data_IF_066582392626
#
_entry.id   IF_066582392626
#
_cell.length_a   1.000
_cell.length_b   1.000
_cell.length_c   1.000
_cell.angle_alpha   90.00
_cell.angle_beta   90.00
_cell.angle_gamma   90.00
#
_symmetry.space_group_name_H-M   'P 1'
#
loop_
_entity.id
_entity.type
_entity.pdbx_description
1 polymer ?
#
# COMPACT_ATOMS: atom_id res chain seq x y z
N UNK A 1 33.04 21.83 -41.75
CA UNK A 1 33.20 21.21 -40.64
C UNK A 1 31.93 21.55 -40.22
N UNK A 2 30.70 20.29 -40.00
CA UNK A 2 29.62 20.09 -39.64
C UNK A 2 29.67 19.48 -38.04
N UNK A 3 29.05 20.73 -37.14
CA UNK A 3 28.95 20.42 -35.57
C UNK A 3 28.03 19.40 -35.51
N UNK A 4 28.32 17.84 -34.90
CA UNK A 4 27.36 17.14 -34.63
C UNK A 4 27.19 17.39 -33.75
N UNK A 5 25.69 17.99 -33.24
CA UNK A 5 24.94 17.99 -31.45
C UNK A 5 24.43 16.27 -31.14
N UNK A 6 25.51 15.62 -30.51
CA UNK A 6 25.40 14.76 -29.66
C UNK A 6 23.57 15.22 -28.52
N UNK A 7 22.63 14.57 -29.23
CA UNK A 7 21.75 14.68 -28.11
C UNK A 7 21.50 13.72 -27.12
N UNK A 8 22.24 14.19 -26.13
CA UNK A 8 21.71 13.17 -24.67
C UNK A 8 20.38 12.78 -24.51
N UNK A 9 20.11 12.02 -25.01
CA UNK A 9 18.42 11.37 -24.06
C UNK A 9 18.71 10.93 -22.70
N UNK A 10 18.59 11.76 -22.13
CA UNK A 10 18.28 11.84 -20.52
C UNK A 10 16.99 10.29 -20.50
N UNK A 11 17.54 8.95 -20.27
CA UNK A 11 16.83 8.38 -19.95
C UNK A 11 15.86 8.30 -17.91
N UNK A 12 15.99 8.94 -17.46
CA UNK A 12 15.06 9.48 -16.44
C UNK A 12 14.86 7.64 -16.57
N UNK A 13 15.61 7.06 -15.22
CA UNK A 13 14.93 5.57 -15.02
C UNK A 13 13.79 6.13 -13.78
N UNK A 14 12.69 5.44 -14.20
CA UNK A 14 11.84 5.76 -13.48
C UNK A 14 11.45 4.71 -12.12
N UNK A 15 11.72 5.50 -11.14
CA UNK A 15 11.89 4.71 -9.77
C UNK A 15 10.50 4.51 -9.44
N UNK A 16 10.63 2.54 -9.76
CA UNK A 16 9.69 2.06 -9.45
C UNK A 16 9.17 1.90 -8.38
N UNK A 17 8.18 3.22 -7.85
CA UNK A 17 7.33 3.02 -6.48
C UNK A 17 6.87 1.96 -6.52
N UNK A 18 7.20 0.78 -5.49
CA UNK A 18 6.52 -0.25 -5.01
C UNK A 18 4.88 0.10 -4.75
N UNK A 19 3.94 -0.71 -4.92
CA UNK A 19 3.02 -0.32 -4.65
C UNK A 19 2.17 -1.32 -4.36
N UNK A 20 1.01 -1.29 -3.37
CA UNK A 20 0.37 -2.38 -3.47
C UNK A 20 -1.63 -2.26 -3.04
N UNK A 21 -2.09 -3.14 -3.26
CA UNK A 21 -4.01 -2.76 -3.58
C UNK A 21 -4.96 -3.26 -2.56
N UNK A 22 -5.28 -2.23 -1.86
CA UNK A 22 -6.38 -3.03 -0.82
C UNK A 22 -7.77 -3.07 -1.24
N UNK A 23 -8.36 -4.42 -0.64
CA UNK A 23 -9.80 -3.99 -1.35
C UNK A 23 -10.69 -4.23 0.25
N UNK A 24 -11.60 -3.41 0.23
CA UNK A 24 -12.13 -3.70 1.26
C UNK A 24 -13.34 -5.37 1.37
N UNK A 25 -13.47 -6.11 2.00
CA UNK A 25 -13.99 -7.36 2.40
C UNK A 25 -15.34 -7.35 2.02
N UNK A 26 -16.19 -6.09 2.37
CA UNK A 26 -17.63 -6.36 2.66
C UNK A 26 -17.99 -5.70 1.21
N UNK A 27 -17.72 -4.83 0.23
CA UNK A 27 -18.11 -3.84 -0.58
C UNK A 27 -17.69 -4.17 -1.83
N UNK A 28 -15.79 -4.41 -2.07
CA UNK A 28 -15.21 -4.49 -2.77
C UNK A 28 -14.01 -3.43 -3.42
N UNK A 29 -14.36 -2.20 -2.47
CA UNK A 29 -13.54 -1.26 -2.95
C UNK A 29 -12.61 -1.09 -2.81
N UNK A 30 -11.99 -0.64 -3.66
CA UNK A 30 -10.53 -0.95 -4.48
C UNK A 30 -9.68 0.08 -4.21
N UNK A 31 -8.88 0.29 -3.48
CA UNK A 31 -7.48 1.53 -3.25
C UNK A 31 -6.02 0.80 -4.07
N UNK A 32 -5.54 1.73 -4.51
CA UNK A 32 -4.02 1.49 -4.77
C UNK A 32 -3.16 2.43 -4.18
N UNK A 33 -2.44 1.83 -3.64
CA UNK A 33 -1.30 2.95 -2.94
C UNK A 33 0.04 2.37 -2.63
N UNK A 34 1.37 3.61 -3.00
CA UNK A 34 2.54 3.47 -2.42
C UNK A 34 2.95 2.99 -1.48
N UNK A 35 4.05 1.77 -1.64
CA UNK A 35 4.55 1.27 -0.16
C UNK A 35 5.42 2.37 0.72
N UNK A 36 5.79 1.95 1.83
CA UNK A 36 6.28 2.74 2.99
C UNK A 36 6.23 4.13 3.41
N UNK A 37 4.51 4.10 3.19
CA UNK A 37 3.75 5.09 3.50
C UNK A 37 2.92 4.83 4.14
N UNK A 38 2.07 5.50 4.89
CA UNK A 38 1.12 5.35 6.03
C UNK A 38 -0.35 5.65 5.07
N UNK A 39 -1.13 5.07 4.54
CA UNK A 39 -2.45 5.71 3.95
C UNK A 39 -3.91 6.00 4.76
N UNK A 40 -4.67 7.00 5.41
CA UNK A 40 -5.90 6.77 6.08
C UNK A 40 -6.62 6.19 5.15
N UNK A 41 -7.36 5.48 6.06
CA UNK A 41 -8.72 4.25 5.06
C UNK A 41 -9.64 3.80 5.95
N UNK A 42 -10.62 4.65 5.85
CA UNK A 42 -12.02 3.93 6.54
C UNK A 42 -12.47 2.90 5.86
N UNK A 43 -12.66 1.63 6.29
CA UNK A 43 -13.14 -0.02 5.79
C UNK A 43 -13.77 -0.41 6.67
N UNK A 44 -14.17 -0.17 7.87
CA UNK A 44 -15.29 -0.41 8.63
C UNK A 44 -13.98 -1.84 9.23
N UNK A 45 -14.29 -2.85 9.41
CA UNK A 45 -13.43 -4.12 10.42
C UNK A 45 -12.57 -4.97 9.74
N UNK A 46 -12.71 -5.24 8.27
CA UNK A 46 -11.47 -5.70 7.69
C UNK A 46 -11.14 -5.48 6.07
N UNK A 47 -10.18 -5.87 5.57
CA UNK A 47 -9.83 -5.78 3.79
C UNK A 47 -8.59 -6.96 3.54
N UNK A 48 -8.80 -6.96 2.24
CA UNK A 48 -7.73 -8.23 2.03
C UNK A 48 -7.03 -7.21 0.96
N UNK A 49 -5.62 -7.14 0.66
CA UNK A 49 -4.23 -6.67 -0.06
C UNK A 49 -3.85 -7.86 -1.01
N UNK A 50 -3.10 -7.18 -1.70
CA UNK A 50 -2.55 -7.83 -2.97
C UNK A 50 -1.07 -6.95 -3.11
N UNK A 51 0.78 -7.18 -3.15
CA UNK A 51 1.21 -6.89 -3.75
C UNK A 51 2.19 -7.37 -4.51
N UNK A 52 2.35 -6.81 -5.53
CA UNK A 52 3.45 -7.44 -6.68
C UNK A 52 5.06 -7.73 -6.12
N UNK A 53 5.49 -7.21 -5.23
CA UNK A 53 6.51 -6.53 -4.60
C UNK A 53 6.71 -7.78 -3.21
N UNK A 54 5.71 -8.29 -2.69
CA UNK A 54 5.50 -9.20 -1.57
C UNK A 54 5.91 -8.19 -0.26
N UNK A 55 5.05 -7.10 -0.21
CA UNK A 55 5.35 -6.10 1.22
C UNK A 55 4.26 -6.49 2.68
N UNK A 56 5.04 -6.73 3.45
CA UNK A 56 3.87 -7.11 4.82
C UNK A 56 2.95 -5.89 5.47
N UNK A 57 2.00 -6.05 5.14
CA UNK A 57 0.66 -4.92 5.56
C UNK A 57 0.80 -4.81 7.25
N UNK A 58 0.50 -3.40 7.62
CA UNK A 58 0.11 -3.25 8.83
C UNK A 58 -1.21 -2.60 8.47
N UNK A 59 -1.89 -3.04 9.63
CA UNK A 59 -3.39 -2.50 9.67
C UNK A 59 -3.19 -1.65 11.00
N UNK A 60 -4.08 -0.63 11.29
CA UNK A 60 -3.88 0.18 12.63
C UNK A 60 -5.50 0.56 12.83
N UNK A 61 -5.96 0.94 13.91
CA UNK A 61 -7.12 1.64 14.54
C UNK A 61 -7.47 2.65 14.45
N UNK A 62 -6.36 3.81 14.07
CA UNK A 62 -6.67 5.20 14.18
C UNK A 62 -5.85 5.84 12.77
N UNK A 63 -6.07 6.96 12.60
CA UNK A 63 -5.51 7.62 11.03
C UNK A 63 -4.04 8.01 12.25
N UNK A 64 -2.98 8.03 10.89
CA UNK A 64 -1.69 8.78 10.49
C UNK A 64 -1.03 7.06 11.11
N UNK A 65 -1.60 5.72 10.56
CA UNK A 65 -0.93 4.78 11.08
C UNK A 65 -0.41 4.25 12.80
N UNK A 66 -1.24 4.81 13.62
CA UNK A 66 -0.98 4.95 14.73
C UNK A 66 -2.15 4.52 16.04
N UNK A 67 -1.95 3.61 17.29
CA UNK A 67 -3.23 2.88 18.54
C UNK A 67 -2.88 1.16 17.69
N UNK A 68 -3.78 0.55 17.79
CA UNK A 68 -3.53 -0.91 17.92
C UNK A 68 -3.72 -1.01 16.63
N UNK A 69 -2.28 -2.24 16.49
CA UNK A 69 -2.28 -2.50 15.18
C UNK A 69 -1.68 -3.80 14.90
N UNK A 70 -2.27 -4.45 13.49
CA UNK A 70 -1.85 -6.20 13.06
C UNK A 70 -1.13 -6.03 12.05
N UNK A 71 -0.39 -6.90 11.61
CA UNK A 71 0.30 -7.35 11.18
C UNK A 71 0.30 -8.60 10.32
N UNK A 72 0.68 -8.69 8.91
CA UNK A 72 0.80 -9.54 8.21
C UNK A 72 1.43 -9.86 7.05
N UNK A 73 1.40 -10.86 6.32
CA UNK A 73 2.32 -11.37 5.28
C UNK A 73 1.14 -12.16 3.86
N UNK A 74 -0.29 -12.36 4.84
CA UNK A 74 -0.98 -13.43 3.84
C UNK A 74 -1.91 -12.28 2.93
N UNK A 75 -1.57 -12.59 1.70
CA UNK A 75 -2.43 -11.81 0.72
C UNK A 75 -3.40 -12.29 0.32
N UNK A 76 -3.91 -11.76 -0.13
CA UNK A 76 -5.41 -12.15 -0.38
C UNK A 76 -6.29 -12.74 0.37
N UNK A 77 -6.42 -12.53 1.73
CA UNK A 77 -7.29 -12.80 2.63
C UNK A 77 -7.52 -11.47 3.37
N UNK A 78 -9.00 -11.61 3.81
CA UNK A 78 -9.81 -10.97 4.41
C UNK A 78 -8.86 -10.82 6.19
N UNK A 79 -8.02 -9.65 5.97
CA UNK A 79 -7.43 -9.65 7.46
C UNK A 79 -8.56 -8.50 8.52
N UNK A 80 -8.43 -8.63 9.77
CA UNK A 80 -8.92 -8.03 10.23
C UNK A 80 -8.22 -7.81 11.77
N UNK A 81 -8.19 -6.65 12.43
CA UNK A 81 -7.62 -5.93 13.71
C UNK A 81 -8.48 -6.86 14.90
N UNK A 82 -7.66 -7.25 15.79
CA UNK A 82 -7.78 -7.97 17.15
C UNK A 82 -9.03 -7.44 17.84
N UNK A 83 -10.39 -8.02 18.57
CA UNK A 83 -11.44 -7.67 18.64
C UNK A 83 -12.23 -6.81 17.79
N UNK A 84 -12.44 -7.34 16.40
CA UNK A 84 -12.98 -6.60 15.71
C UNK A 84 -13.42 -4.79 15.57
N UNK A 85 -12.12 -4.64 15.99
CA UNK A 85 -11.99 -2.70 15.64
C UNK A 85 -11.68 -2.53 14.31
N UNK A 86 -12.30 -1.42 14.00
CA UNK A 86 -12.49 -0.63 12.66
C UNK A 86 -11.47 0.01 12.10
N UNK A 87 -10.45 -0.71 11.37
CA UNK A 87 -9.31 0.03 10.40
C UNK A 87 -9.53 1.38 10.30
N UNK A 88 -8.50 2.37 10.20
CA UNK A 88 -8.67 3.63 10.32
C UNK A 88 -7.00 4.09 9.37
N UNK A 89 -6.32 3.01 9.30
CA UNK A 89 -5.22 3.46 8.47
C UNK A 89 -4.22 2.16 7.79
N UNK A 90 -3.44 2.09 7.04
CA UNK A 90 -2.91 1.09 6.64
C UNK A 90 -1.31 1.39 6.39
N UNK A 91 -0.23 0.64 6.21
CA UNK A 91 0.95 0.87 5.53
C UNK A 91 1.48 -0.61 5.02
N UNK A 92 2.27 -0.30 4.14
CA UNK A 92 2.65 -1.74 3.49
C UNK A 92 3.81 -1.87 3.24
N UNK A 93 4.97 -2.22 3.95
CA UNK A 93 6.25 -1.93 3.93
C UNK A 93 6.93 -3.26 3.11
N UNK A 94 7.80 -2.91 2.43
CA UNK A 94 9.27 -3.81 1.79
C UNK A 94 9.69 -4.64 2.33
#
# INVERSE_FOLDING_TARGET
LPIMQFSAILLLLASSTSAFVVTNCRDNLRNNWSNNRCHDYDVGTSLKYQSDKGCTITLFNQEGCRGVAYTSDSQEKCLGLPGHLAIKSVKCQD
#
